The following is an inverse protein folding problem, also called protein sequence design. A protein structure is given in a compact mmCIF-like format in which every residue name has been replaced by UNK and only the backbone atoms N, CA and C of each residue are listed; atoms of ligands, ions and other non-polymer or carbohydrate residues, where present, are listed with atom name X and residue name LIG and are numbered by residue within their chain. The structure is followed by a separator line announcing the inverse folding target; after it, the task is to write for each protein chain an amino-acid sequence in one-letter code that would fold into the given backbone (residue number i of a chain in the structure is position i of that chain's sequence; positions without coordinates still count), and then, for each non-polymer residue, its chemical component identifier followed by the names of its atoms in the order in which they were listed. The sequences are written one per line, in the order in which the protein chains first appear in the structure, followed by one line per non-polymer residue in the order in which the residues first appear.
data_IF_332394980701
#
_entry.id   IF_332394980701
#
_cell.length_a   1.000
_cell.length_b   1.000
_cell.length_c   1.000
_cell.angle_alpha   90.00
_cell.angle_beta   90.00
_cell.angle_gamma   90.00
#
_symmetry.space_group_name_H-M   'P 1'
#
loop_
_entity.id
_entity.type
_entity.pdbx_description
1 polymer ?
#
# COMPACT_ATOMS: atom_id res chain seq x y z
N UNK A 1 -21.26 0.26 -14.47
CA UNK A 1 -20.22 0.79 -13.63
C UNK A 1 -19.61 2.28 -14.01
N UNK A 2 -20.07 3.24 -13.23
CA UNK A 2 -19.21 4.51 -13.69
C UNK A 2 -18.10 4.65 -12.80
N UNK A 3 -16.82 4.58 -13.77
CA UNK A 3 -15.14 5.08 -13.15
C UNK A 3 -15.42 6.52 -13.03
N UNK A 4 -15.91 6.55 -11.58
CA UNK A 4 -15.34 8.22 -10.81
C UNK A 4 -14.07 7.74 -10.78
N UNK A 5 -13.42 8.67 -11.69
CA UNK A 5 -11.86 8.88 -11.52
C UNK A 5 -11.78 10.17 -10.71
N UNK A 6 -11.69 9.79 -9.38
CA UNK A 6 -11.42 11.04 -8.22
C UNK A 6 -10.46 11.99 -8.88
N UNK A 7 -10.89 13.24 -8.88
CA UNK A 7 -9.66 14.62 -9.53
C UNK A 7 -8.17 14.36 -8.76
N UNK A 8 -7.30 14.33 -9.42
CA UNK A 8 -6.17 14.20 -9.21
C UNK A 8 -5.44 14.67 -7.95
N UNK A 9 -6.16 16.00 -7.34
CA UNK A 9 -6.00 16.30 -5.92
C UNK A 9 -6.39 15.90 -4.86
N UNK A 10 -8.07 15.45 -4.83
CA UNK A 10 -8.11 14.00 -3.75
C UNK A 10 -7.27 12.79 -3.91
N UNK A 11 -6.80 12.07 -5.15
CA UNK A 11 -6.17 11.24 -4.56
C UNK A 11 -4.78 11.65 -3.79
N UNK A 12 -4.44 12.76 -4.13
CA UNK A 12 -3.06 13.03 -3.42
C UNK A 12 -3.17 13.51 -1.67
N UNK A 13 -4.48 14.05 -1.73
CA UNK A 13 -4.63 14.23 -0.41
C UNK A 13 -5.15 12.90 0.06
N UNK A 14 -5.64 11.91 -0.42
CA UNK A 14 -5.79 10.79 0.58
C UNK A 14 -4.96 10.29 0.84
N UNK A 15 -3.85 10.02 -0.24
CA UNK A 15 -2.42 9.39 0.21
C UNK A 15 -1.74 9.96 1.32
N UNK A 16 -2.25 11.36 1.23
CA UNK A 16 -1.42 12.37 2.36
C UNK A 16 -1.81 11.91 3.92
N UNK A 17 -2.74 11.83 3.94
CA UNK A 17 -3.98 11.65 4.83
C UNK A 17 -3.58 10.15 5.46
N UNK A 18 -3.62 8.81 4.21
CA UNK A 18 -3.62 7.74 5.18
C UNK A 18 -2.04 7.33 5.07
N UNK A 19 -0.96 7.67 4.87
CA UNK A 19 0.44 8.11 4.69
C UNK A 19 1.15 8.81 5.78
N UNK A 20 0.30 9.83 6.20
CA UNK A 20 0.69 10.93 7.26
C UNK A 20 -0.21 11.43 8.49
N UNK A 21 -1.64 11.05 8.13
CA UNK A 21 -2.60 11.70 8.41
C UNK A 21 -3.65 10.59 9.34
N UNK A 22 -3.50 10.32 10.95
CA UNK A 22 -4.47 9.93 11.94
C UNK A 22 -5.17 8.90 11.87
N UNK A 23 -5.53 8.52 10.39
CA UNK A 23 -6.66 7.37 10.31
C UNK A 23 -5.60 5.92 9.88
N UNK A 24 -6.31 4.51 10.02
CA UNK A 24 -5.73 3.91 9.15
C UNK A 24 -6.52 3.51 8.28
N UNK A 25 -5.61 3.14 7.25
CA UNK A 25 -5.31 2.40 5.66
C UNK A 25 -6.72 1.33 6.31
N UNK A 26 -6.96 0.71 6.82
CA UNK A 26 -7.97 -0.52 6.44
C UNK A 26 -9.56 0.25 6.74
N UNK A 27 -9.44 1.69 7.94
CA UNK A 27 -10.83 2.23 7.72
C UNK A 27 -11.15 2.88 6.73
N UNK A 28 -10.18 3.54 5.81
CA UNK A 28 -10.09 3.90 4.52
C UNK A 28 -10.56 3.41 3.21
N UNK A 29 -10.14 1.81 3.33
CA UNK A 29 -10.62 0.87 2.29
C UNK A 29 -12.40 0.54 2.79
N UNK A 30 -12.64 0.23 3.87
CA UNK A 30 -13.79 -0.28 4.36
C UNK A 30 -15.11 1.38 3.98
N UNK A 31 -14.62 2.57 4.02
CA UNK A 31 -15.33 3.82 3.91
C UNK A 31 -15.32 4.12 2.19
N UNK A 32 -14.59 2.86 0.98
CA UNK A 32 -14.42 2.82 0.16
C UNK A 32 -13.65 4.53 -1.18
N UNK A 33 -12.81 4.98 0.17
CA UNK A 33 -11.99 6.32 0.21
C UNK A 33 -11.05 5.55 -0.99
N UNK A 34 -10.32 4.82 -0.77
CA UNK A 34 -9.25 3.76 -1.38
C UNK A 34 -9.50 2.45 -1.82
N UNK A 35 -8.62 2.16 -2.74
CA UNK A 35 -9.36 0.93 -3.49
C UNK A 35 -8.00 0.17 -3.03
N UNK A 36 -7.84 -1.55 -2.81
CA UNK A 36 -7.60 -2.93 -2.26
C UNK A 36 -6.04 -3.03 -2.54
N UNK A 37 -5.86 -1.81 -4.41
CA UNK A 37 -4.81 -2.01 -4.72
C UNK A 37 -3.95 -1.07 -4.09
N UNK A 38 -4.62 0.42 -3.83
CA UNK A 38 -4.31 1.53 -2.93
C UNK A 38 -3.53 1.19 -1.90
N UNK A 39 -4.31 0.63 -1.09
CA UNK A 39 -4.17 -0.11 0.20
C UNK A 39 -2.59 -0.98 0.22
N UNK A 40 -2.53 -1.89 -0.83
CA UNK A 40 -1.67 -2.49 -0.81
C UNK A 40 -0.43 -1.58 -1.06
N UNK A 41 -0.22 -0.70 -2.17
CA UNK A 41 0.92 0.01 -2.15
C UNK A 41 1.17 0.68 -0.95
N UNK A 42 -0.30 1.51 -0.28
CA UNK A 42 1.08 2.00 0.95
C UNK A 42 1.56 1.37 1.51
N UNK A 43 0.82 -0.15 2.07
CA UNK A 43 1.62 -0.66 2.75
C UNK A 43 2.70 -1.25 2.45
N UNK A 44 3.00 -1.64 1.32
CA UNK A 44 4.69 -1.92 0.78
C UNK A 44 5.68 -0.70 0.76
N UNK A 45 4.99 0.89 0.35
CA UNK A 45 5.98 1.92 0.55
C UNK A 45 5.98 2.58 2.42
N UNK A 46 5.13 1.54 3.07
CA UNK A 46 5.44 2.03 4.58
C UNK A 46 6.93 0.93 4.97
N UNK A 47 6.42 -0.14 4.52
CA UNK A 47 7.83 -1.13 5.01
C UNK A 47 9.17 -1.02 4.27
N UNK A 48 8.81 -0.39 2.93
CA UNK A 48 10.44 0.05 2.43
C UNK A 48 11.04 0.98 3.17
N UNK A 49 10.14 2.32 3.67
CA UNK A 49 10.52 3.03 4.90
C UNK A 49 10.82 2.45 5.92
N UNK A 50 10.36 1.53 6.38
CA UNK A 50 10.53 0.86 7.86
C UNK A 50 11.69 0.23 7.71
N UNK A 51 11.96 -0.56 6.56
CA UNK A 51 13.47 -1.27 6.04
C UNK A 51 14.45 0.14 5.81
N UNK A 52 14.06 0.80 5.51
CA UNK A 52 15.20 2.00 5.30
C UNK A 52 15.50 2.07 6.46
N UNK A 53 14.67 2.98 7.12
CA UNK A 53 14.99 3.28 8.35
C UNK A 53 15.74 2.49 9.71
N UNK A 54 15.34 1.21 9.25
CA UNK A 54 16.21 0.40 10.12
C UNK A 54 17.60 -0.93 9.64
N UNK A 55 17.91 -0.29 8.61
CA UNK A 55 18.86 -1.02 7.81
C UNK A 55 19.68 -0.15 7.15
N UNK A 56 19.05 1.09 6.91
CA UNK A 56 20.01 2.48 6.04
C UNK A 56 19.73 1.98 4.46
N UNK A 57 18.90 1.15 4.13
CA UNK A 57 19.19 0.67 2.79
C UNK A 57 17.41 0.36 2.18
N UNK A 58 17.22 0.79 1.01
CA UNK A 58 15.60 0.52 0.70
C UNK A 58 15.19 -1.10 0.26
N UNK A 59 14.76 -1.12 0.34
CA UNK A 59 14.23 -2.96 -0.09
C UNK A 59 14.68 -3.51 -1.08
N UNK A 60 14.91 -2.56 -2.23
CA UNK A 60 15.42 -3.01 -3.47
C UNK A 60 16.39 -3.45 -3.93
N UNK A 61 17.33 -2.25 -2.49
CA UNK A 61 18.75 -2.51 -3.15
C UNK A 61 18.94 -4.48 -2.16
N UNK A 62 18.37 -4.42 -1.56
CA UNK A 62 18.50 -5.73 -1.26
C UNK A 62 17.81 -7.17 -1.66
N UNK A 63 17.00 -7.23 -2.17
CA UNK A 63 16.92 -8.28 -3.20
C UNK A 63 15.15 -8.03 -4.01
N UNK A 64 14.87 -8.18 -4.92
CA UNK A 64 13.92 -7.81 -5.55
C UNK A 64 12.97 -8.83 -5.80
N UNK A 65 13.54 -9.87 -5.59
CA UNK A 65 12.31 -11.43 -5.30
C UNK A 65 11.97 -11.68 -4.61
N UNK A 66 12.97 -11.62 -3.20
CA UNK A 66 12.20 -11.30 -2.07
C UNK A 66 10.84 -10.65 -1.80
N UNK A 67 11.27 -9.26 -2.25
CA UNK A 67 10.13 -7.72 -2.49
C UNK A 67 9.03 -8.70 -3.21
N UNK A 68 9.07 -9.29 -4.43
CA UNK A 68 7.96 -9.72 -5.10
C UNK A 68 7.07 -10.97 -4.33
N UNK A 69 8.07 -11.89 -4.03
CA UNK A 69 6.90 -12.88 -2.63
C UNK A 69 6.61 -12.47 -1.55
N UNK A 70 7.20 -11.19 -0.77
CA UNK A 70 6.11 -10.40 0.22
C UNK A 70 5.08 -9.54 -0.16
N UNK A 71 4.88 -9.23 -1.28
CA UNK A 71 3.59 -8.55 -2.29
C UNK A 71 2.71 -9.94 -2.05
N UNK A 72 2.96 -11.08 -2.68
CA UNK A 72 2.16 -11.77 -2.81
C UNK A 72 1.45 -12.68 -1.79
N UNK A 73 2.56 -12.14 -0.85
CA UNK A 73 2.61 -12.79 1.03
C UNK A 73 1.27 -11.91 1.14
N UNK A 74 1.56 -10.48 1.28
CA UNK A 74 0.16 -9.63 1.79
C UNK A 74 -0.86 -9.65 1.21
N UNK A 75 -1.17 -9.75 -0.48
CA UNK A 75 -2.21 -10.04 -1.04
C UNK A 75 -2.99 -11.16 -0.41
N UNK A 76 -2.44 -12.29 -0.64
CA UNK A 76 -2.64 -13.31 0.19
C UNK A 76 -3.55 -13.54 1.86
N UNK A 77 -2.94 -12.81 2.39
CA UNK A 77 -2.80 -12.50 4.16
C UNK A 77 -4.85 -11.90 4.20
N UNK A 78 -4.27 -10.78 3.02
CA UNK A 78 -5.23 -9.25 2.87
C UNK A 78 -6.42 -9.56 2.33
N UNK A 79 -6.58 -10.11 0.91
CA UNK A 79 -7.58 -10.27 0.17
C UNK A 79 -7.93 -11.42 0.20
N UNK A 80 -7.35 -12.64 0.47
CA UNK A 80 -7.51 -14.05 0.63
C UNK A 80 -6.96 -14.62 -0.89
N UNK A 81 -5.96 -14.16 -1.58
CA UNK A 81 -5.66 -14.36 -3.12
C UNK A 81 -4.63 -15.37 -3.02
N UNK A 82 -5.01 -16.28 -3.63
CA UNK A 82 -3.85 -17.37 -3.88
C UNK A 82 -2.59 -16.91 -4.49
N UNK A 83 -1.21 -16.80 -4.42
CA UNK A 83 -0.52 -16.28 -5.33
C UNK A 83 -0.54 -17.15 -6.70
N UNK A 84 -0.55 -16.44 -7.90
CA UNK A 84 -0.80 -17.01 -9.20
C UNK A 84 0.25 -17.34 -9.89
#
# INVERSE_FOLDING_TARGET
MHHINPPESELRERIEYVMWGRKRAWDCLEDGLITEVELRQLLIDHIDYECAHASGHSWPEFDPDARQQFIELIDQLLFGRTAV
#
